data_IF_339080930551
#
_entry.id   IF_339080930551
#
_cell.length_a   1.000
_cell.length_b   1.000
_cell.length_c   1.000
_cell.angle_alpha   90.00
_cell.angle_beta   90.00
_cell.angle_gamma   90.00
#
_symmetry.space_group_name_H-M   'P 1'
#
loop_
_entity.id
_entity.type
_entity.pdbx_description
1 polymer ?
#
# COMPACT_ATOMS: atom_id res chain seq x y z
N UNK A 1 -10.36 0.96 69.21
CA UNK A 1 -9.70 2.12 68.13
C UNK A 1 -8.65 1.47 67.16
N UNK A 2 -8.68 0.83 66.08
CA UNK A 2 -7.53 1.05 65.65
C UNK A 2 -7.73 2.02 64.09
N UNK A 3 -6.55 2.62 63.77
CA UNK A 3 -6.67 3.69 62.58
C UNK A 3 -6.42 3.06 61.68
N UNK A 4 -6.94 3.15 60.63
CA UNK A 4 -6.66 2.09 59.44
C UNK A 4 -5.99 3.58 58.52
N UNK A 5 -4.66 3.40 57.88
CA UNK A 5 -4.12 3.85 57.32
C UNK A 5 -4.64 3.87 55.69
N UNK A 6 -5.14 4.28 55.17
CA UNK A 6 -5.07 4.10 53.65
C UNK A 6 -3.40 4.23 52.70
N UNK A 7 -2.74 3.46 51.80
CA UNK A 7 -1.79 3.99 51.12
C UNK A 7 -2.66 5.11 50.24
N UNK A 8 -1.40 5.96 49.79
CA UNK A 8 -1.84 6.69 48.83
C UNK A 8 -1.75 6.45 47.71
N UNK A 9 -2.71 6.78 46.59
CA UNK A 9 -2.62 6.35 44.96
C UNK A 9 -1.22 6.87 44.49
N UNK A 10 -0.26 6.55 43.88
CA UNK A 10 1.43 7.08 42.88
C UNK A 10 0.44 7.72 41.80
N UNK A 11 1.06 8.88 41.73
CA UNK A 11 0.61 9.51 40.44
C UNK A 11 1.64 9.51 39.37
N UNK A 12 0.49 8.94 38.44
CA UNK A 12 1.40 8.12 36.96
C UNK A 12 1.37 9.58 36.00
N UNK A 13 2.71 9.85 36.22
CA UNK A 13 2.82 11.34 35.09
C UNK A 13 2.56 10.43 33.82
N UNK A 14 1.88 11.35 32.53
CA UNK A 14 2.00 10.85 31.12
C UNK A 14 3.25 10.67 30.97
N UNK A 15 3.35 9.18 30.04
CA UNK A 15 4.58 8.90 29.71
C UNK A 15 4.64 10.10 28.43
N UNK A 16 6.19 10.34 28.15
CA UNK A 16 6.64 11.48 27.58
C UNK A 16 6.20 10.50 25.74
N UNK A 17 6.04 11.56 24.77
CA UNK A 17 5.92 11.00 23.52
C UNK A 17 6.99 10.10 22.99
N UNK A 18 7.18 9.51 22.69
CA UNK A 18 7.91 8.45 22.03
C UNK A 18 8.62 8.90 21.11
N UNK A 19 9.97 8.75 20.82
CA UNK A 19 10.10 9.86 18.82
C UNK A 19 9.52 9.31 17.88
N UNK A 20 9.57 9.58 16.80
CA UNK A 20 8.89 9.20 15.86
C UNK A 20 9.71 8.26 14.99
N UNK A 21 11.36 8.30 15.12
CA UNK A 21 12.05 7.03 15.00
C UNK A 21 12.77 6.29 16.41
N UNK A 22 12.62 5.54 16.52
CA UNK A 22 14.28 4.98 17.28
C UNK A 22 15.50 5.47 17.27
N UNK A 23 15.70 5.97 17.85
CA UNK A 23 17.59 6.98 17.92
C UNK A 23 18.52 5.77 16.79
N UNK A 24 18.62 4.59 17.34
CA UNK A 24 19.63 3.80 16.54
C UNK A 24 19.75 3.68 15.06
N UNK A 25 18.39 4.11 14.52
CA UNK A 25 17.93 4.16 13.03
C UNK A 25 18.62 5.52 12.56
N UNK A 26 18.53 6.31 13.02
CA UNK A 26 18.75 7.59 12.64
C UNK A 26 20.52 8.19 12.39
N UNK A 27 21.28 6.85 13.85
CA UNK A 27 22.63 7.19 13.80
C UNK A 27 23.26 6.05 12.46
N UNK A 28 22.53 5.19 12.28
CA UNK A 28 22.99 4.38 11.00
C UNK A 28 22.43 4.76 9.90
N UNK A 29 21.51 5.84 9.71
CA UNK A 29 21.06 6.66 8.51
C UNK A 29 22.55 7.83 8.26
N UNK A 30 22.55 8.34 9.01
CA UNK A 30 23.82 9.09 8.83
C UNK A 30 24.78 8.70 9.04
N UNK A 31 25.38 7.86 10.05
CA UNK A 31 27.07 6.67 9.43
C UNK A 31 26.72 6.57 8.17
N UNK A 32 25.44 6.08 7.29
CA UNK A 32 25.83 5.36 6.05
C UNK A 32 25.72 7.06 4.64
N UNK A 33 24.61 7.94 5.38
CA UNK A 33 25.24 9.06 4.31
C UNK A 33 26.48 9.78 4.29
N UNK A 34 27.46 9.88 5.53
CA UNK A 34 28.51 10.03 5.76
C UNK A 34 29.52 9.28 5.04
N UNK A 35 29.37 7.66 4.78
CA UNK A 35 30.23 7.07 4.29
C UNK A 35 30.10 7.15 2.81
N UNK A 36 28.72 7.28 2.08
CA UNK A 36 28.84 7.64 1.05
C UNK A 36 29.30 9.14 0.43
N UNK A 37 29.23 10.19 1.03
CA UNK A 37 29.62 11.31 0.69
C UNK A 37 31.80 10.87 0.99
N UNK A 38 32.07 10.16 1.74
CA UNK A 38 33.64 9.93 1.89
C UNK A 38 34.01 9.38 0.53
N UNK A 39 33.34 7.59 0.37
CA UNK A 39 33.45 7.15 -1.14
C UNK A 39 33.13 8.07 -2.15
N UNK A 40 32.44 8.98 -2.06
CA UNK A 40 32.05 9.62 -3.55
C UNK A 40 33.33 10.82 -3.57
N UNK A 41 33.74 11.56 -2.64
CA UNK A 41 34.83 12.54 -2.95
C UNK A 41 36.29 11.91 -3.18
N UNK A 42 36.55 10.33 -2.35
CA UNK A 42 37.42 9.92 -2.37
C UNK A 42 37.39 9.43 -3.93
N UNK A 43 36.60 8.95 -4.62
CA UNK A 43 36.03 8.72 -6.01
C UNK A 43 36.33 9.67 -7.02
N UNK A 44 35.74 10.60 -6.58
CA UNK A 44 35.42 12.51 -7.48
C UNK A 44 36.85 12.58 -7.35
N UNK A 45 37.85 12.42 -6.32
CA UNK A 45 39.21 13.43 -6.38
C UNK A 45 40.31 12.34 -6.70
N UNK A 46 40.17 11.19 -6.99
CA UNK A 46 40.90 10.18 -7.19
C UNK A 46 41.94 10.40 -8.37
N UNK A 47 43.33 10.41 -8.20
CA UNK A 47 44.17 10.46 -8.85
C UNK A 47 45.38 9.73 -8.82
N UNK A 48 46.13 9.31 -10.12
CA UNK A 48 46.55 7.58 -10.37
C UNK A 48 48.39 8.18 -9.24
N UNK A 49 48.48 9.73 -9.42
CA UNK A 49 49.67 9.93 -8.45
C UNK A 49 49.44 9.71 -6.98
N UNK A 50 48.55 9.36 -6.46
CA UNK A 50 48.01 9.36 -5.17
C UNK A 50 48.55 8.10 -4.35
N UNK A 51 48.37 7.07 -5.55
CA UNK A 51 48.85 5.49 -4.54
C UNK A 51 49.82 5.05 -5.77
N UNK A 52 51.14 4.78 -5.33
CA UNK A 52 51.89 3.51 -5.72
C UNK A 52 51.66 2.06 -6.29
N UNK A 53 52.38 2.18 -7.22
CA UNK A 53 51.88 0.56 -8.14
C UNK A 53 51.98 -0.59 -7.75
N UNK A 54 52.81 -0.68 -6.69
CA UNK A 54 52.15 -2.23 -6.06
C UNK A 54 51.63 -1.98 -4.47
N UNK A 55 51.39 -1.53 -4.23
CA UNK A 55 50.31 -1.51 -3.05
C UNK A 55 50.88 -1.41 -1.85
N UNK A 56 51.93 -1.89 -1.65
CA UNK A 56 52.76 -1.50 -0.46
C UNK A 56 54.02 -0.26 -0.92
N UNK A 57 54.42 0.47 0.42
CA UNK A 57 55.22 1.36 0.00
C UNK A 57 56.22 0.84 -0.18
N UNK A 58 56.83 1.05 -1.57
CA UNK A 58 57.54 1.26 -2.29
C UNK A 58 58.51 2.06 -1.70
N UNK A 59 60.13 1.81 -1.27
CA UNK A 59 60.82 2.29 -0.25
C UNK A 59 61.17 3.75 -0.09
N UNK A 60 60.55 4.91 -0.20
CA UNK A 60 60.61 5.97 -0.38
C UNK A 60 59.72 6.38 0.87
N UNK A 61 60.29 7.08 1.77
CA UNK A 61 60.02 7.43 2.92
C UNK A 61 58.74 9.34 3.15
N UNK A 62 57.76 8.63 3.84
CA UNK A 62 56.57 9.97 3.27
C UNK A 62 56.36 11.10 3.81
N UNK A 63 57.89 11.74 3.77
CA UNK A 63 58.07 13.06 3.45
C UNK A 63 58.28 13.44 2.57
N UNK A 64 59.11 12.72 1.24
CA UNK A 64 59.22 13.38 0.22
C UNK A 64 57.64 13.14 -1.20
N UNK A 65 56.66 12.82 -0.49
CA UNK A 65 55.09 12.42 -0.86
C UNK A 65 55.12 14.24 -0.51
N UNK A 66 54.24 14.87 -1.25
CA UNK A 66 53.24 16.11 -1.13
C UNK A 66 52.49 15.60 -0.86
N UNK A 67 51.27 16.37 -0.51
CA UNK A 67 49.95 16.29 0.11
C UNK A 67 49.11 15.38 -0.93
N UNK A 68 48.56 14.12 -0.76
CA UNK A 68 47.61 13.52 -1.29
C UNK A 68 46.66 14.26 -1.86
N UNK A 69 46.31 14.31 -3.70
CA UNK A 69 45.50 15.07 -4.39
C UNK A 69 43.69 14.98 -3.33
N UNK A 70 43.56 13.69 -3.44
CA UNK A 70 42.47 12.90 -2.66
C UNK A 70 42.30 14.05 -1.43
N UNK A 71 40.77 14.66 -2.00
CA UNK A 71 39.83 15.07 -0.83
C UNK A 71 39.98 14.57 0.53
N UNK A 72 39.57 13.42 0.32
CA UNK A 72 39.47 12.41 1.98
C UNK A 72 41.46 11.90 2.51
N UNK A 73 42.20 12.46 1.29
CA UNK A 73 43.49 11.89 1.91
C UNK A 73 44.30 10.53 1.28
N UNK A 74 45.01 10.01 1.83
CA UNK A 74 45.57 8.81 1.51
C UNK A 74 44.65 7.46 1.36
N UNK A 75 44.06 7.45 2.67
CA UNK A 75 42.86 6.53 2.76
C UNK A 75 42.04 6.02 1.70
N UNK A 76 41.48 7.79 1.13
CA UNK A 76 40.13 7.55 0.41
C UNK A 76 40.63 7.56 -0.84
N UNK A 77 42.10 8.26 -1.48
CA UNK A 77 43.30 7.21 -2.29
C UNK A 77 42.97 5.76 -2.48
N UNK A 78 43.21 5.09 -1.82
CA UNK A 78 43.52 3.29 -1.88
C UNK A 78 42.09 2.84 -2.14
N UNK A 79 40.92 3.58 -1.20
CA UNK A 79 39.43 3.17 -1.27
C UNK A 79 39.29 2.93 -2.76
N UNK A 80 39.52 4.34 -3.62
CA UNK A 80 39.05 4.70 -4.47
C UNK A 80 39.65 3.61 -6.03
N UNK A 81 41.05 3.42 -5.23
CA UNK A 81 41.72 2.60 -6.37
C UNK A 81 41.05 1.10 -6.28
N UNK A 82 40.96 0.57 -4.95
CA UNK A 82 40.58 -0.63 -4.92
C UNK A 82 39.08 -0.82 -5.54
N UNK A 83 38.54 0.12 -5.57
CA UNK A 83 36.70 0.19 -5.96
C UNK A 83 36.82 0.26 -7.36
N UNK A 84 37.85 1.19 -8.10
CA UNK A 84 38.22 1.64 -9.44
C UNK A 84 38.98 0.09 -10.51
N UNK A 85 39.82 -0.24 -9.71
CA UNK A 85 40.22 -1.90 -9.82
C UNK A 85 39.46 -2.94 -9.91
N UNK A 86 38.55 -2.80 -8.65
CA UNK A 86 37.64 -4.22 -8.96
C UNK A 86 36.24 -4.53 -10.30
N UNK A 87 35.57 -2.75 -10.08
CA UNK A 87 34.30 -2.39 -10.94
C UNK A 87 34.54 -1.31 -11.74
N UNK A 88 35.64 -0.61 -12.00
CA UNK A 88 35.71 0.22 -12.75
C UNK A 88 34.95 1.41 -12.82
N UNK A 89 34.86 1.80 -13.85
CA UNK A 89 33.89 3.32 -13.68
C UNK A 89 32.65 3.18 -12.96
N UNK A 90 32.56 1.87 -12.80
CA UNK A 90 30.89 1.77 -12.28
C UNK A 90 31.23 1.55 -10.72
N UNK A 91 32.36 2.11 -9.92
CA UNK A 91 32.19 2.80 -8.39
C UNK A 91 31.56 3.57 -8.24
N UNK A 92 31.77 4.50 -9.11
CA UNK A 92 30.85 5.92 -8.96
C UNK A 92 29.19 5.52 -8.70
N UNK A 93 28.77 4.35 -8.98
CA UNK A 93 27.18 4.08 -8.62
C UNK A 93 27.01 3.56 -6.95
N UNK A 94 28.14 3.30 -6.78
CA UNK A 94 28.46 2.47 -5.20
C UNK A 94 27.45 4.05 -4.05
N UNK A 95 28.25 5.17 -3.87
CA UNK A 95 27.90 6.24 -3.07
C UNK A 95 26.46 6.47 -3.11
N UNK A 96 25.93 6.07 -4.66
CA UNK A 96 24.06 6.16 -4.74
C UNK A 96 23.48 5.04 -4.27
N UNK A 97 24.06 3.95 -4.60
CA UNK A 97 23.28 3.30 -3.51
C UNK A 97 23.71 2.78 -2.25
N UNK A 98 24.47 3.31 -1.13
CA UNK A 98 25.13 3.65 -0.21
C UNK A 98 23.86 4.28 0.44
N UNK A 99 23.45 5.48 -0.07
CA UNK A 99 22.94 6.93 -0.36
C UNK A 99 21.40 6.61 -0.21
N UNK A 100 20.73 5.36 -1.13
CA UNK A 100 19.69 4.80 -1.43
C UNK A 100 19.32 4.43 -0.07
N UNK A 101 20.28 3.20 0.38
CA UNK A 101 20.20 2.41 1.22
C UNK A 101 20.11 2.85 2.67
N UNK A 102 21.00 4.32 2.91
CA UNK A 102 20.44 5.11 3.97
C UNK A 102 19.37 5.57 4.24
N UNK A 103 19.01 6.39 3.00
CA UNK A 103 17.28 6.96 3.11
C UNK A 103 16.41 5.71 3.35
N UNK A 104 16.07 4.85 3.12
CA UNK A 104 15.73 3.56 3.16
C UNK A 104 15.53 2.79 4.61
N UNK A 105 16.90 3.23 5.22
CA UNK A 105 16.74 2.76 7.22
C UNK A 105 15.97 3.53 7.66
N UNK A 106 15.79 4.83 7.49
CA UNK A 106 14.50 5.76 8.04
C UNK A 106 13.26 5.55 7.04
N UNK A 107 12.90 4.70 6.71
CA UNK A 107 11.39 4.47 5.74
C UNK A 107 11.11 3.11 6.30
N UNK A 108 11.62 2.10 6.67
CA UNK A 108 11.39 0.87 6.58
C UNK A 108 12.00 -0.01 8.10
N UNK A 109 11.03 -1.06 8.55
CA UNK A 109 11.77 -2.10 9.78
C UNK A 109 12.39 -3.32 9.29
N UNK A 110 12.21 -3.77 8.02
CA UNK A 110 13.00 -4.96 6.94
C UNK A 110 14.36 -4.72 6.42
N UNK A 111 15.26 -5.25 6.79
CA UNK A 111 16.60 -5.55 5.85
C UNK A 111 16.22 -5.85 5.01
N UNK A 112 15.50 -5.31 3.87
CA UNK A 112 15.04 -6.54 2.46
C UNK A 112 16.75 -6.83 1.46
N UNK A 113 17.10 -8.16 1.70
CA UNK A 113 17.69 -8.54 1.54
C UNK A 113 17.90 -8.38 -0.14
N UNK A 114 16.54 -8.69 -0.86
CA UNK A 114 16.52 -8.00 -2.48
C UNK A 114 17.34 -6.39 -2.98
N UNK A 115 17.27 -5.82 -2.16
CA UNK A 115 18.03 -4.36 -2.36
C UNK A 115 19.21 -4.56 -2.25
N UNK A 116 20.06 -5.26 -1.46
CA UNK A 116 21.23 -5.58 -1.53
C UNK A 116 21.69 -6.33 -2.62
N UNK A 117 20.73 -7.49 -3.10
CA UNK A 117 20.82 -8.24 -4.28
C UNK A 117 20.74 -7.51 -5.53
N UNK A 118 19.77 -6.52 -5.68
CA UNK A 118 19.88 -5.48 -7.11
C UNK A 118 20.97 -4.59 -6.72
N UNK A 119 21.67 -4.31 -5.37
CA UNK A 119 22.22 -3.13 -5.72
C UNK A 119 24.14 -4.07 -6.26
N UNK A 120 24.31 -5.14 -6.07
CA UNK A 120 25.42 -5.75 -6.41
C UNK A 120 25.12 -6.48 -8.02
N UNK A 121 23.83 -6.37 -8.46
CA UNK A 121 23.56 -6.87 -9.84
C UNK A 121 23.70 -5.62 -10.59
N UNK A 122 23.62 -4.52 -9.82
CA UNK A 122 23.71 -3.23 -10.90
C UNK A 122 24.82 -2.41 -10.65
N UNK A 123 25.85 -2.73 -9.63
CA UNK A 123 27.24 -2.44 -9.58
C UNK A 123 27.84 -3.70 -11.32
N UNK A 124 27.75 -4.61 -10.95
CA UNK A 124 27.95 -5.97 -11.43
C UNK A 124 27.78 -5.51 -13.15
N UNK A 125 26.50 -5.26 -13.42
CA UNK A 125 25.94 -4.72 -14.80
C UNK A 125 26.49 -3.74 -15.44
N UNK A 126 26.42 -2.85 -14.69
CA UNK A 126 27.22 -1.18 -15.19
C UNK A 126 28.79 -1.98 -15.51
N UNK A 127 29.65 -2.32 -14.54
CA UNK A 127 30.93 -2.91 -14.82
C UNK A 127 31.26 -3.42 -15.53
N UNK A 128 30.26 -4.90 -16.33
CA UNK A 128 30.05 -5.76 -18.26
C UNK A 128 30.07 -5.09 -18.89
N UNK A 129 28.92 -3.67 -18.93
CA UNK A 129 28.60 -3.23 -19.95
C UNK A 129 29.41 -2.39 -20.72
N UNK A 130 30.47 -1.62 -19.47
CA UNK A 130 31.67 -0.35 -19.62
C UNK A 130 32.32 -1.42 -20.40
N UNK A 131 32.56 -2.61 -20.03
CA UNK A 131 33.99 -3.46 -20.17
C UNK A 131 33.74 -4.08 -21.50
N UNK A 132 32.12 -4.53 -22.52
CA UNK A 132 31.60 -4.54 -23.01
C UNK A 132 31.68 -4.14 -24.65
N UNK A 133 31.11 -2.71 -23.78
CA UNK A 133 31.07 -1.40 -25.05
C UNK A 133 32.63 -0.25 -25.08
N UNK A 134 33.32 -0.58 -24.13
CA UNK A 134 34.52 0.29 -24.36
C UNK A 134 35.96 -0.86 -23.98
N UNK A 135 35.63 -1.80 -24.41
CA UNK A 135 37.31 -2.77 -24.48
C UNK A 135 37.99 -2.58 -24.93
N UNK A 136 38.80 -1.38 -24.08
CA UNK A 136 40.20 -0.25 -24.20
C UNK A 136 40.97 -1.31 -24.71
N UNK A 137 41.15 -1.22 -26.10
CA UNK A 137 42.65 -1.88 -26.39
C UNK A 137 43.57 -1.65 -25.61
N UNK A 138 44.02 -2.69 -25.35
CA UNK A 138 45.27 -2.97 -24.08
C UNK A 138 46.54 -2.41 -25.27
N UNK A 139 46.70 -1.33 -25.57
CA UNK A 139 48.22 -0.74 -26.16
C UNK A 139 48.71 -0.76 -24.90
N UNK A 140 49.61 -2.20 -24.73
CA UNK A 140 50.37 -1.80 -23.99
C UNK A 140 51.48 -0.95 -24.20
N UNK A 141 51.15 0.16 -23.56
CA UNK A 141 52.13 1.09 -23.49
C UNK A 141 53.20 0.37 -22.77
N UNK A 142 54.82 0.84 -23.57
CA UNK A 142 56.11 0.34 -22.77
C UNK A 142 56.02 0.71 -21.52
N UNK A 143 55.76 0.86 -20.59
CA UNK A 143 55.54 1.51 -19.55
C UNK A 143 54.83 0.21 -18.44
N UNK A 144 54.00 -0.54 -18.77
CA UNK A 144 53.17 -1.19 -18.16
C UNK A 144 52.26 -1.01 -17.53
N UNK A 145 51.53 0.04 -18.04
CA UNK A 145 50.47 1.27 -17.68
C UNK A 145 49.11 0.19 -18.59
N UNK A 146 48.74 -0.60 -17.88
CA UNK A 146 47.47 -0.99 -18.38
C UNK A 146 46.17 -0.03 -18.04
N UNK A 147 45.84 0.85 -19.17
CA UNK A 147 44.49 0.97 -19.36
C UNK A 147 43.19 0.51 -19.62
N UNK A 148 43.65 -0.78 -18.87
CA UNK A 148 42.08 -1.45 -18.83
C UNK A 148 41.00 -1.14 -17.46
N UNK A 149 41.64 0.17 -16.39
CA UNK A 149 41.21 0.78 -15.09
C UNK A 149 39.77 1.34 -15.30
N UNK A 150 38.82 1.13 -16.48
CA UNK A 150 37.81 2.03 -16.63
C UNK A 150 36.79 0.76 -16.80
N UNK A 151 36.84 -0.31 -16.62
CA UNK A 151 35.98 -1.52 -16.77
C UNK A 151 35.58 -2.14 -15.52
N UNK A 152 36.95 -2.32 -14.47
CA UNK A 152 36.82 -3.17 -13.63
C UNK A 152 37.16 -4.75 -14.06
N UNK A 153 38.15 -5.93 -12.88
CA UNK A 153 37.57 -6.98 -13.18
C UNK A 153 36.69 -8.37 -13.30
N UNK A 154 35.88 -7.14 -12.16
CA UNK A 154 34.45 -7.77 -12.38
C UNK A 154 33.70 -7.86 -13.81
N UNK A 155 33.64 -7.07 -14.06
CA UNK A 155 33.14 -6.77 -15.34
C UNK A 155 33.98 -7.32 -16.53
N UNK A 156 34.99 -7.34 -16.35
CA UNK A 156 36.00 -8.34 -17.78
C UNK A 156 35.49 -9.76 -17.37
N UNK A 157 35.30 -10.19 -16.17
CA UNK A 157 35.24 -11.70 -15.81
C UNK A 157 34.05 -12.44 -16.49
N UNK A 158 33.02 -11.14 -16.03
CA UNK A 158 31.82 -11.94 -16.57
C UNK A 158 31.68 -11.70 -18.17
N UNK A 159 31.74 -10.56 -18.42
CA UNK A 159 31.76 -10.11 -20.25
C UNK A 159 32.29 -11.59 -20.75
N UNK A 160 33.40 -12.10 -20.70
CA UNK A 160 34.06 -13.05 -20.98
C UNK A 160 33.40 -14.22 -21.15
N UNK A 161 32.74 -14.70 -19.95
CA UNK A 161 31.89 -16.21 -19.74
C UNK A 161 30.06 -15.58 -20.88
N UNK A 162 29.62 -13.97 -20.55
CA UNK A 162 28.69 -13.42 -21.54
C UNK A 162 28.74 -13.94 -23.05
N UNK A 163 29.78 -13.14 -23.49
CA UNK A 163 30.56 -12.73 -24.97
C UNK A 163 30.06 -14.11 -25.73
N UNK A 164 31.12 -15.09 -25.63
CA UNK A 164 31.22 -16.12 -25.87
C UNK A 164 29.71 -16.74 -26.39
N UNK A 165 28.57 -16.64 -25.27
CA UNK A 165 27.30 -17.32 -25.37
C UNK A 165 26.11 -16.23 -26.12
N UNK A 166 26.59 -15.14 -26.33
CA UNK A 166 25.17 -14.91 -26.66
C UNK A 166 25.50 -13.62 -27.55
N UNK A 167 26.90 -13.32 -27.82
CA UNK A 167 27.43 -12.17 -28.65
C UNK A 167 27.96 -11.07 -27.78
N UNK A 168 28.02 -9.98 -28.07
CA UNK A 168 28.22 -9.15 -28.17
C UNK A 168 26.95 -7.84 -27.67
N UNK A 169 25.84 -7.82 -28.76
CA UNK A 169 24.43 -6.99 -28.45
C UNK A 169 23.50 -8.24 -27.98
N UNK A 170 23.91 -9.18 -28.14
CA UNK A 170 22.85 -10.41 -27.37
C UNK A 170 23.36 -10.13 -25.85
N UNK A 171 24.80 -10.40 -25.19
CA UNK A 171 25.32 -9.66 -23.59
C UNK A 171 24.47 -8.12 -23.59
N UNK A 172 24.54 -7.53 -24.34
CA UNK A 172 24.19 -6.00 -23.79
C UNK A 172 22.48 -6.02 -23.70
N UNK A 173 22.08 -6.74 -24.43
CA UNK A 173 20.07 -6.96 -24.31
C UNK A 173 20.10 -6.91 -22.95
N UNK A 174 20.38 -8.78 -23.05
CA UNK A 174 20.39 -9.64 -21.59
C UNK A 174 20.52 -8.53 -20.50
N UNK A 175 22.04 -7.48 -20.41
CA UNK A 175 22.35 -6.61 -19.24
C UNK A 175 21.53 -5.91 -19.85
N UNK A 176 21.37 -5.38 -20.76
CA UNK A 176 19.75 -4.11 -20.20
C UNK A 176 18.53 -3.91 -19.21
N UNK A 177 18.13 -5.77 -19.71
CA UNK A 177 17.08 -6.17 -19.04
C UNK A 177 17.37 -6.63 -17.57
N UNK A 178 18.88 -6.77 -17.00
CA UNK A 178 19.18 -7.00 -16.04
C UNK A 178 19.43 -5.92 -15.24
N UNK A 179 19.67 -4.84 -15.59
CA UNK A 179 20.26 -3.60 -15.29
C UNK A 179 18.59 -3.11 -14.63
N UNK A 180 17.70 -2.87 -15.67
CA UNK A 180 16.51 -2.59 -15.61
C UNK A 180 15.69 -3.45 -14.21
N UNK A 181 15.83 -5.02 -14.04
CA UNK A 181 15.26 -5.46 -13.04
C UNK A 181 16.34 -5.13 -11.47
N UNK A 182 16.91 -4.79 -11.71
CA UNK A 182 18.09 -4.23 -10.81
C UNK A 182 17.87 -2.65 -10.21
N UNK A 183 17.38 -2.57 -11.30
CA UNK A 183 17.39 -0.88 -10.57
C UNK A 183 15.64 -0.81 -10.05
N UNK A 184 14.73 -1.65 -10.49
CA UNK A 184 13.52 -1.74 -9.76
C UNK A 184 13.42 -2.45 -8.61
N UNK A 185 14.82 -3.67 -8.05
CA UNK A 185 14.92 -4.02 -7.23
C UNK A 185 15.98 -3.10 -6.13
N UNK A 186 15.92 -2.43 -6.40
CA UNK A 186 17.11 -0.80 -5.55
C UNK A 186 16.55 0.18 -5.33
N UNK A 187 14.88 0.93 -6.37
CA UNK A 187 14.06 1.62 -5.99
C UNK A 187 12.75 0.80 -5.45
N UNK A 188 12.80 0.05 -5.39
CA UNK A 188 11.66 -0.56 -4.91
C UNK A 188 10.29 0.28 -5.20
N UNK A 189 10.44 0.81 -6.61
CA UNK A 189 9.26 1.44 -7.43
C UNK A 189 8.42 0.58 -7.98
N UNK A 190 7.47 0.64 -8.14
CA UNK A 190 6.39 -0.19 -8.73
C UNK A 190 6.46 0.54 -9.89
N UNK A 191 6.69 -0.33 -10.97
CA UNK A 191 6.48 0.80 -12.99
C UNK A 191 5.08 1.01 -12.41
N UNK A 192 4.29 0.15 -12.12
CA UNK A 192 2.72 0.46 -11.97
C UNK A 192 2.72 1.80 -10.92
N UNK A 193 3.08 1.83 -10.42
CA UNK A 193 2.96 3.36 -9.67
C UNK A 193 3.61 4.91 -9.95
N UNK A 194 4.38 4.57 -11.04
CA UNK A 194 5.21 5.20 -11.70
C UNK A 194 4.10 5.63 -12.81
N UNK A 195 4.07 4.81 -13.81
CA UNK A 195 3.38 5.14 -14.80
C UNK A 195 2.29 6.05 -14.71
N UNK A 196 1.46 5.61 -13.54
CA UNK A 196 0.34 6.88 -13.07
C UNK A 196 0.89 8.02 -12.39
N UNK A 197 2.35 8.44 -12.43
CA UNK A 197 2.46 9.53 -12.08
C UNK A 197 3.56 10.67 -12.64
N UNK A 198 3.29 9.47 -14.00
CA UNK A 198 4.42 10.54 -15.53
C UNK A 198 2.73 11.71 -15.94
N UNK A 199 2.98 12.89 -15.55
CA UNK A 199 2.05 13.79 -16.23
C UNK A 199 2.21 13.42 -18.14
N UNK A 200 1.67 13.01 -18.80
CA UNK A 200 1.35 12.52 -20.05
C UNK A 200 1.75 14.14 -20.93
N UNK A 201 3.07 14.05 -20.81
CA UNK A 201 3.76 14.79 -21.79
C UNK A 201 4.14 14.34 -23.13
N UNK A 202 4.51 13.20 -22.76
CA UNK A 202 4.18 12.03 -24.09
C UNK A 202 3.62 12.35 -25.71
N UNK A 203 2.35 12.97 -25.06
CA UNK A 203 1.14 13.55 -25.89
C UNK A 203 1.89 14.58 -26.88
N UNK A 204 2.77 15.45 -26.65
CA UNK A 204 3.61 16.92 -27.03
C UNK A 204 5.22 16.12 -27.70
N UNK A 205 5.60 15.49 -27.42
CA UNK A 205 6.69 15.05 -28.17
C UNK A 205 6.24 14.37 -29.45
N UNK A 206 5.43 13.40 -29.70
CA UNK A 206 5.07 12.64 -31.07
C UNK A 206 4.69 13.50 -32.10
N UNK A 207 4.65 14.90 -32.45
CA UNK A 207 4.86 15.75 -33.27
C UNK A 207 6.20 15.72 -33.81
N UNK A 208 7.36 15.65 -33.76
CA UNK A 208 8.87 16.07 -34.27
C UNK A 208 9.32 15.18 -34.17
N UNK A 209 9.30 13.98 -34.20
CA UNK A 209 9.81 13.14 -35.13
C UNK A 209 9.24 11.99 -35.92
N UNK A 210 9.10 12.48 -37.27
CA UNK A 210 9.13 12.29 -38.69
C UNK A 210 10.24 11.41 -38.95
N UNK A 211 10.16 10.27 -38.51
CA UNK A 211 11.17 9.32 -39.22
C UNK A 211 10.87 8.56 -40.12
N UNK A 212 11.22 8.51 -41.81
CA UNK A 212 10.96 7.84 -42.45
C UNK A 212 10.30 6.29 -42.61
N UNK A 213 8.93 6.13 -42.51
CA UNK A 213 8.47 4.58 -42.21
C UNK A 213 8.68 4.25 -44.12
N UNK A 214 9.82 2.91 -43.50
CA UNK A 214 10.42 1.81 -44.08
C UNK A 214 8.99 1.27 -44.40
N UNK A 215 8.33 1.03 -46.05
CA UNK A 215 7.33 0.65 -46.13
C UNK A 215 7.20 -0.58 -45.93
N UNK A 216 6.54 -1.68 -45.50
CA UNK A 216 6.23 -3.23 -45.29
C UNK A 216 5.24 -3.51 -46.30
N UNK A 217 5.29 -4.33 -47.23
CA UNK A 217 4.72 -4.13 -48.58
C UNK A 217 3.40 -4.95 -48.29
N UNK A 218 2.19 -4.78 -48.86
CA UNK A 218 0.54 -4.39 -48.58
C UNK A 218 -0.42 -5.62 -48.54
N UNK A 219 0.32 -6.94 -48.89
CA UNK A 219 -0.78 -7.59 -48.98
C UNK A 219 -0.53 -8.25 -47.33
N UNK A 220 -0.24 -8.02 -46.39
CA UNK A 220 -0.83 -9.07 -44.72
C UNK A 220 -1.77 -8.22 -44.31
N UNK A 221 -2.51 -6.90 -44.90
CA UNK A 221 -3.61 -5.95 -43.71
C UNK A 221 -4.82 -6.02 -44.54
N UNK A 222 -5.08 -7.17 -45.46
CA UNK A 222 -6.79 -7.31 -45.64
C UNK A 222 -7.57 -8.80 -45.22
N UNK A 223 -7.83 -8.82 -43.63
CA UNK A 223 -8.93 -10.13 -43.47
C UNK A 223 -9.65 -9.24 -42.63
N UNK A 224 -9.57 -8.30 -41.52
CA UNK A 224 -10.61 -8.01 -40.95
C UNK A 224 -10.88 -6.67 -39.83
N UNK A 225 -11.29 -5.60 -40.49
CA UNK A 225 -12.12 -4.74 -39.79
C UNK A 225 -13.64 -4.59 -40.25
N UNK A 226 -14.81 -4.35 -39.70
CA UNK A 226 -15.67 -3.84 -40.07
C UNK A 226 -16.08 -2.26 -40.47
N UNK A 227 -16.60 -2.14 -41.74
CA UNK A 227 -16.62 -1.20 -41.86
C UNK A 227 -17.33 -0.07 -40.59
N UNK A 228 -16.08 0.73 -40.05
CA UNK A 228 -16.90 1.88 -39.19
C UNK A 228 -17.43 3.00 -40.14
N UNK A 229 -18.59 3.46 -39.26
CA UNK A 229 -19.15 4.62 -40.06
C UNK A 229 -18.99 5.99 -39.94
N UNK A 230 -18.76 6.80 -41.04
CA UNK A 230 -18.46 8.23 -40.96
C UNK A 230 -18.72 9.21 -40.06
N UNK A 231 -17.64 9.58 -39.15
CA UNK A 231 -18.35 11.01 -38.39
C UNK A 231 -18.97 11.75 -38.75
N UNK A 232 -20.08 12.17 -37.88
CA UNK A 232 -20.72 13.35 -37.70
C UNK A 232 -20.33 14.66 -37.75
N UNK A 233 -20.10 15.51 -38.71
CA UNK A 233 -19.84 16.58 -38.16
C UNK A 233 -20.36 17.76 -37.19
N UNK A 234 -19.75 17.93 -36.20
CA UNK A 234 -20.59 18.30 -34.77
C UNK A 234 -20.38 19.87 -35.52
N UNK A 235 -21.35 21.11 -35.24
CA UNK A 235 -21.56 22.34 -35.84
C UNK A 235 -20.45 23.46 -34.83
N UNK A 236 -19.53 23.91 -35.22
CA UNK A 236 -18.90 24.81 -33.58
C UNK A 236 -19.31 25.65 -33.11
N UNK A 237 -20.67 25.88 -33.43
CA UNK A 237 -21.64 26.88 -33.05
C UNK A 237 -21.96 27.27 -31.79
N UNK A 238 -22.28 25.80 -30.90
CA UNK A 238 -22.97 25.80 -30.10
C UNK A 238 -22.22 26.09 -28.73
N UNK A 239 -20.75 26.93 -28.97
CA UNK A 239 -19.52 26.81 -28.05
C UNK A 239 -19.29 28.19 -27.74
N UNK A 240 -20.08 29.11 -28.42
CA UNK A 240 -20.45 30.88 -27.81
C UNK A 240 -21.80 31.12 -27.21
N UNK A 241 -22.86 30.41 -27.13
CA UNK A 241 -23.60 30.19 -26.29
C UNK A 241 -24.04 29.95 -24.70
N UNK A 242 -22.54 29.83 -23.77
CA UNK A 242 -23.08 29.65 -22.65
C UNK A 242 -22.85 30.89 -21.95
N UNK A 243 -24.29 31.40 -21.07
CA UNK A 243 -24.25 32.48 -20.52
C UNK A 243 -23.44 32.71 -19.35
N UNK A 244 -22.34 33.91 -18.95
CA UNK A 244 -21.42 33.98 -17.78
C UNK A 244 -22.05 34.15 -16.64
N UNK A 245 -22.26 32.81 -15.97
CA UNK A 245 -22.30 32.51 -14.38
C UNK A 245 -20.84 33.63 -13.53
N UNK A 246 -20.96 34.71 -13.33
CA UNK A 246 -19.93 35.49 -12.60
C UNK A 246 -20.63 35.65 -11.09
N UNK A 247 -19.60 35.52 -10.35
CA UNK A 247 -19.36 35.73 -8.27
C UNK A 247 -20.33 34.60 -7.82
N UNK A 248 -19.51 33.95 -7.56
CA UNK A 248 -18.81 34.86 -6.17
C UNK A 248 -17.38 34.08 -6.34
N UNK A 249 -16.09 35.32 -5.59
CA UNK A 249 -15.09 35.47 -5.11
C UNK A 249 -15.48 34.95 -3.80
N UNK A 250 -15.30 34.13 -3.05
CA UNK A 250 -15.62 34.11 -1.54
C UNK A 250 -14.41 32.97 -0.92
N UNK A 251 -14.27 33.63 0.08
CA UNK A 251 -12.91 33.62 0.42
C UNK A 251 -11.95 32.31 0.97
N UNK A 252 -10.48 32.03 0.69
CA UNK A 252 -10.36 31.12 1.60
C UNK A 252 -10.72 30.69 2.94
N UNK A 253 -11.04 29.95 3.54
CA UNK A 253 -10.86 29.65 4.95
C UNK A 253 -9.50 30.03 5.66
N UNK A 254 -9.36 31.09 6.55
CA UNK A 254 -8.30 30.71 7.72
C UNK A 254 -7.80 29.57 7.89
N UNK A 255 -6.91 29.47 8.59
CA UNK A 255 -6.46 28.14 9.46
C UNK A 255 -7.05 28.30 10.57
N UNK A 256 -8.44 28.06 11.23
CA UNK A 256 -8.71 27.60 12.68
C UNK A 256 -7.89 26.97 13.56
N UNK A 257 -7.22 27.55 14.56
CA UNK A 257 -6.79 26.93 15.31
C UNK A 257 -7.68 25.99 16.20
N UNK A 258 -7.21 25.26 16.88
CA UNK A 258 -7.32 24.15 17.84
C UNK A 258 -8.19 25.11 18.45
N UNK A 259 -9.56 25.34 18.99
CA UNK A 259 -10.15 25.81 20.40
C UNK A 259 -10.21 24.69 21.46
N UNK A 260 -9.31 24.63 22.29
CA UNK A 260 -9.07 23.72 24.04
C UNK A 260 -10.59 24.14 24.50
N UNK A 261 -11.68 22.73 23.98
CA UNK A 261 -12.54 22.33 25.08
C UNK A 261 -12.42 21.65 25.99
N UNK A 262 -12.78 22.35 27.17
CA UNK A 262 -12.70 21.47 28.65
C UNK A 262 -13.52 20.51 28.81
N UNK A 263 -13.68 19.09 28.98
CA UNK A 263 -14.84 18.17 28.67
C UNK A 263 -15.45 18.52 30.60
N UNK A 264 -16.84 18.88 30.42
CA UNK A 264 -17.96 18.93 31.70
C UNK A 264 -17.53 17.83 32.39
N UNK A 265 -17.45 17.48 33.65
CA UNK A 265 -17.26 16.71 34.52
C UNK A 265 -18.21 15.59 34.70
N UNK A 266 -18.30 14.14 34.68
CA UNK A 266 -18.79 13.29 35.33
C UNK A 266 -20.14 13.35 36.56
N UNK A 267 -20.90 13.89 36.46
CA UNK A 267 -21.92 13.80 37.24
C UNK A 267 -22.24 12.02 37.21
N UNK A 268 -22.23 11.57 38.20
CA UNK A 268 -22.91 9.98 38.43
C UNK A 268 -24.51 10.25 38.34
N UNK A 269 -24.99 9.61 37.72
CA UNK A 269 -26.22 9.17 37.54
C UNK A 269 -26.38 7.93 38.50
N UNK A 270 -27.50 7.84 39.71
CA UNK A 270 -27.72 6.76 40.39
C UNK A 270 -29.35 6.64 39.67
N UNK A 271 -29.15 5.32 40.09
CA UNK A 271 -30.21 4.89 39.32
C UNK A 271 -31.49 4.05 40.31
N UNK A 272 -32.62 4.42 40.56
CA UNK A 272 -32.77 3.91 41.74
C UNK A 272 -33.86 2.76 41.41
N UNK A 273 -33.46 2.06 42.74
CA UNK A 273 -34.37 0.48 42.73
C UNK A 273 -35.66 0.49 42.83
N UNK A 274 -37.08 -0.08 41.70
CA UNK A 274 -37.73 -0.76 42.26
C UNK A 274 -38.29 -1.15 41.06
N UNK A 275 -38.91 -2.87 41.29
CA UNK A 275 -39.55 -3.06 41.91
C UNK A 275 -40.92 -3.29 41.09
N UNK A 276 -41.42 -4.42 40.68
CA UNK A 276 -42.60 -5.10 40.27
C UNK A 276 -43.55 -4.91 39.08
N UNK A 277 -43.30 -6.29 38.28
CA UNK A 277 -44.87 -7.23 38.03
C UNK A 277 -44.86 -7.21 36.43
N UNK A 278 -44.37 -7.80 35.73
CA UNK A 278 -45.13 -8.62 34.93
C UNK A 278 -45.08 -9.69 34.38
N UNK A 279 -45.80 -11.07 35.12
CA UNK A 279 -45.48 -12.28 34.52
C UNK A 279 -46.47 -12.77 33.64
N UNK A 280 -45.98 -12.82 32.70
CA UNK A 280 -47.08 -13.88 31.54
C UNK A 280 -46.33 -15.27 30.99
N UNK A 281 -47.15 -16.16 31.46
CA UNK A 281 -46.54 -17.89 31.09
C UNK A 281 -46.82 -17.78 30.01
N UNK A 282 -45.88 -18.02 29.54
CA UNK A 282 -45.60 -19.32 28.19
C UNK A 282 -45.06 -20.44 28.31
N UNK A 283 -45.74 -21.08 28.62
CA UNK A 283 -45.86 -22.92 28.53
C UNK A 283 -45.14 -22.81 26.88
N UNK A 284 -44.73 -24.39 26.91
CA UNK A 284 -44.34 -24.67 25.22
C UNK A 284 -43.88 -24.35 24.40
N UNK A 285 -42.22 -24.16 24.04
CA UNK A 285 -41.64 -24.30 23.21
C UNK A 285 -40.47 -25.29 23.25
N UNK A 286 -40.43 -26.77 22.99
CA UNK A 286 -39.48 -27.55 22.66
C UNK A 286 -37.84 -27.23 23.18
N UNK A 287 -37.04 -27.71 23.73
CA UNK A 287 -36.15 -27.65 24.18
C UNK A 287 -35.21 -28.69 23.22
N UNK A 288 -33.89 -28.23 22.50
CA UNK A 288 -33.46 -29.22 22.01
C UNK A 288 -32.01 -28.77 22.96
N UNK A 289 -31.64 -30.30 23.33
CA UNK A 289 -30.12 -30.35 24.06
C UNK A 289 -29.71 -30.94 22.67
N UNK A 290 -28.28 -30.95 22.81
CA UNK A 290 -27.40 -31.32 23.26
C UNK A 290 -26.21 -29.97 24.37
N UNK A 291 -26.10 -30.37 25.24
CA UNK A 291 -25.21 -29.76 26.21
C UNK A 291 -23.89 -30.29 26.18
N UNK A 292 -22.79 -30.21 25.12
CA UNK A 292 -21.49 -30.97 25.22
C UNK A 292 -20.69 -31.13 26.00
N UNK A 293 -21.14 -32.14 27.10
CA UNK A 293 -19.86 -32.55 28.53
C UNK A 293 -18.53 -32.34 28.02
N UNK A 294 -17.72 -31.62 28.15
CA UNK A 294 -16.44 -31.31 27.66
C UNK A 294 -15.33 -31.90 28.61
N UNK A 295 -15.73 -32.12 29.98
CA UNK A 295 -14.90 -32.74 30.86
C UNK A 295 -15.98 -33.33 32.23
N UNK A 296 -15.61 -34.23 32.85
CA UNK A 296 -16.17 -34.50 34.29
C UNK A 296 -16.42 -33.34 34.69
N UNK A 297 -17.79 -32.46 35.04
CA UNK A 297 -18.23 -31.87 36.09
C UNK A 297 -18.06 -30.44 35.40
N UNK A 298 -17.73 -30.41 34.36
CA UNK A 298 -17.67 -28.81 33.41
C UNK A 298 -18.70 -28.72 32.41
N UNK A 299 -20.43 -28.14 32.50
CA UNK A 299 -21.15 -27.96 31.85
C UNK A 299 -20.78 -26.53 30.88
N UNK A 300 -20.77 -26.35 29.72
CA UNK A 300 -20.67 -25.58 28.66
C UNK A 300 -21.60 -24.46 28.86
N UNK A 301 -21.31 -22.88 29.35
CA UNK A 301 -22.30 -22.13 29.45
C UNK A 301 -23.46 -21.97 28.49
N UNK A 302 -24.99 -22.09 28.98
CA UNK A 302 -26.01 -21.78 27.56
C UNK A 302 -26.11 -20.20 27.00
N UNK A 303 -25.51 -20.22 25.97
CA UNK A 303 -25.70 -18.69 25.24
C UNK A 303 -27.22 -18.09 25.79
N UNK A 304 -28.26 -19.03 25.22
CA UNK A 304 -29.42 -18.43 25.84
C UNK A 304 -29.51 -17.87 27.09
N UNK A 305 -29.23 -18.41 28.51
CA UNK A 305 -29.31 -17.83 29.48
C UNK A 305 -28.44 -16.81 29.82
N UNK A 306 -27.06 -16.56 29.45
CA UNK A 306 -26.16 -15.36 29.65
C UNK A 306 -26.13 -14.51 28.94
N UNK A 307 -26.72 -14.76 27.85
CA UNK A 307 -26.83 -12.82 27.06
C UNK A 307 -27.99 -12.76 26.21
N UNK A 308 -28.01 -11.50 25.81
CA UNK A 308 -29.51 -10.81 25.66
C UNK A 308 -29.86 -11.11 24.69
N UNK A 309 -31.33 -11.38 24.45
CA UNK A 309 -31.88 -11.81 23.30
C UNK A 309 -31.22 -10.39 22.36
N UNK A 310 -31.43 -10.77 20.81
CA UNK A 310 -31.61 -9.78 20.08
C UNK A 310 -32.88 -8.59 19.88
N UNK A 311 -32.27 -7.57 19.89
CA UNK A 311 -33.68 -6.39 20.18
C UNK A 311 -34.32 -6.94 18.85
N UNK A 312 -35.81 -6.82 19.05
CA UNK A 312 -36.58 -6.93 17.73
C UNK A 312 -36.52 -6.16 16.62
N UNK A 313 -35.79 -6.09 15.75
CA UNK A 313 -35.97 -5.25 14.32
C UNK A 313 -37.13 -5.08 13.74
N UNK A 314 -37.99 -3.80 13.95
CA UNK A 314 -39.17 -3.70 13.20
C UNK A 314 -38.40 -2.58 12.09
N UNK A 315 -37.26 -2.92 12.22
CA UNK A 315 -36.24 -1.96 10.57
C UNK A 315 -36.72 -2.34 9.24
N UNK A 316 -37.57 -2.78 9.16
CA UNK A 316 -37.63 -3.28 7.44
C UNK A 316 -38.04 -2.09 6.49
N UNK A 317 -36.80 -0.95 6.36
CA UNK A 317 -37.09 -0.11 5.73
C UNK A 317 -37.73 -0.12 4.26
N UNK A 318 -38.50 1.09 4.40
CA UNK A 318 -39.93 0.88 3.58
C UNK A 318 -39.57 0.73 2.35
N UNK A 319 -39.86 -0.09 1.18
CA UNK A 319 -39.98 -0.02 -0.05
C UNK A 319 -39.80 1.42 -0.85
N UNK A 320 -40.57 2.39 -0.42
CA UNK A 320 -40.63 3.51 -0.76
C UNK A 320 -39.19 4.30 -0.48
N UNK A 321 -38.60 4.17 0.95
CA UNK A 321 -36.94 4.84 0.85
C UNK A 321 -36.36 4.00 0.08
N UNK A 322 -36.14 2.98 0.14
CA UNK A 322 -35.08 2.46 -1.03
C UNK A 322 -35.24 3.06 -2.22
N UNK A 323 -36.69 2.82 -2.91
CA UNK A 323 -36.45 3.29 -4.56
C UNK A 323 -36.52 4.93 -4.02
N UNK A 324 -37.11 5.76 -3.50
CA UNK A 324 -36.51 7.37 -3.40
C UNK A 324 -34.83 7.08 -3.16
N UNK A 325 -33.95 6.74 -2.55
CA UNK A 325 -32.34 6.58 -2.60
C UNK A 325 -31.61 5.95 -4.10
N UNK A 326 -32.71 4.70 -4.50
CA UNK A 326 -32.61 4.53 -5.75
C UNK A 326 -32.09 5.50 -6.85
N UNK A 327 -33.25 6.37 -6.94
CA UNK A 327 -33.60 7.47 -7.75
C UNK A 327 -32.08 8.60 -7.64
N UNK A 328 -32.39 9.05 -6.05
CA UNK A 328 -31.19 9.72 -5.98
C UNK A 328 -30.05 9.64 -6.14
N UNK A 329 -29.55 8.31 -6.09
CA UNK A 329 -28.33 7.61 -6.36
C UNK A 329 -28.00 7.47 -7.77
N UNK A 330 -29.23 7.49 -8.43
CA UNK A 330 -29.54 7.30 -9.97
C UNK A 330 -29.01 8.84 -11.17
N UNK A 331 -29.47 9.74 -10.03
CA UNK A 331 -30.01 11.05 -10.76
C UNK A 331 -28.23 11.56 -10.11
N UNK A 332 -27.66 11.12 -9.44
CA UNK A 332 -26.38 12.10 -8.67
C UNK A 332 -25.21 11.26 -9.92
N UNK A 333 -25.40 10.05 -10.08
CA UNK A 333 -24.22 9.90 -10.96
C UNK A 333 -24.29 9.90 -12.28
N UNK A 334 -25.92 10.56 -13.29
CA UNK A 334 -26.08 10.92 -14.08
C UNK A 334 -25.47 12.73 -14.22
N UNK A 335 -25.77 13.49 -13.05
CA UNK A 335 -25.17 14.74 -12.63
C UNK A 335 -24.02 14.21 -13.08
N UNK A 336 -23.18 13.38 -12.86
CA UNK A 336 -21.68 13.82 -12.59
C UNK A 336 -21.69 12.86 -14.09
N UNK A 337 -21.86 12.80 -15.22
CA UNK A 337 -22.16 12.34 -16.43
C UNK A 337 -22.09 10.94 -16.52
N UNK A 338 -22.12 9.92 -15.27
CA UNK A 338 -22.46 8.62 -15.13
C UNK A 338 -23.59 8.09 -15.67
N UNK A 339 -24.14 7.68 -16.89
CA UNK A 339 -25.57 6.76 -17.13
C UNK A 339 -25.62 5.48 -17.00
N UNK A 340 -26.69 4.99 -16.04
CA UNK A 340 -26.79 3.70 -16.05
C UNK A 340 -28.16 3.32 -15.03
N UNK A 341 -28.37 2.32 -14.23
CA UNK A 341 -29.58 2.11 -13.79
C UNK A 341 -29.04 1.57 -12.30
N UNK A 342 -29.81 1.54 -11.10
CA UNK A 342 -30.26 0.15 -10.40
C UNK A 342 -31.14 -1.08 -11.12
N UNK A 343 -30.57 -2.10 -10.85
CA UNK A 343 -30.45 -2.99 -10.79
C UNK A 343 -31.60 -4.06 -9.89
N UNK A 344 -30.57 -4.26 -8.91
CA UNK A 344 -31.07 -4.49 -7.55
C UNK A 344 -31.20 -3.71 -6.44
N UNK A 345 -31.78 -4.18 -5.02
CA UNK A 345 -31.73 -3.46 -4.18
C UNK A 345 -31.51 -4.66 -3.09
N UNK A 346 -30.56 -4.50 -2.01
CA UNK A 346 -30.43 -6.07 -0.98
C UNK A 346 -30.10 -4.70 0.57
N UNK A 347 -31.57 -4.92 0.89
CA UNK A 347 -31.53 -4.14 2.50
C UNK A 347 -30.42 -5.11 3.54
N UNK A 348 -29.66 -5.03 4.09
CA UNK A 348 -29.03 -5.65 4.86
C UNK A 348 -29.17 -4.58 6.48
N UNK A 349 -28.91 -5.45 7.31
CA UNK A 349 -28.73 -4.78 9.22
C UNK A 349 -28.26 -3.92 9.03
N UNK A 350 -26.88 -3.38 8.42
CA UNK A 350 -26.14 -2.09 9.00
C UNK A 350 -26.05 -0.79 7.84
N UNK A 351 -26.29 -1.87 6.24
CA UNK A 351 -26.50 -1.04 5.30
C UNK A 351 -26.90 -1.90 4.20
N UNK A 352 -27.21 -1.10 3.05
CA UNK A 352 -27.94 -1.66 1.74
C UNK A 352 -26.64 -1.47 0.61
N UNK A 353 -27.25 -2.80 -0.16
CA UNK A 353 -26.36 -2.71 -1.25
C UNK A 353 -27.20 -2.47 -2.20
N UNK A 354 -26.76 -1.42 -3.45
CA UNK A 354 -27.66 -1.32 -4.42
C UNK A 354 -27.13 -1.52 -5.60
N UNK A 355 -27.26 -2.55 -6.02
CA UNK A 355 -26.54 -3.08 -7.59
C UNK A 355 -26.91 -1.90 -8.79
N UNK A 356 -25.91 -1.19 -9.39
CA UNK A 356 -25.81 -0.25 -10.33
C UNK A 356 -25.40 -1.04 -11.55
N UNK A 357 -26.21 -0.74 -12.54
CA UNK A 357 -25.07 -1.12 -13.90
C UNK A 357 -25.09 0.13 -14.70
N UNK A 358 -23.79 0.22 -15.04
CA UNK A 358 -23.10 1.36 -15.38
C UNK A 358 -23.55 1.32 -17.38
N UNK A 359 -23.55 2.65 -18.03
CA UNK A 359 -23.91 2.36 -19.48
C UNK A 359 -22.70 1.75 -19.92
N UNK A 360 -22.85 1.58 -21.05
CA UNK A 360 -21.37 1.24 -22.27
C UNK A 360 -20.32 2.05 -22.15
N UNK A 361 -19.18 1.99 -21.99
CA UNK A 361 -17.95 2.82 -22.34
C UNK A 361 -17.49 3.09 -20.64
N UNK A 362 -18.22 3.58 -19.87
CA UNK A 362 -18.67 3.94 -18.59
C UNK A 362 -17.14 3.03 -17.70
N UNK A 363 -16.02 4.14 -17.33
CA UNK A 363 -14.74 2.79 -16.55
C UNK A 363 -15.95 3.33 -15.07
N UNK A 364 -15.37 1.97 -14.70
CA UNK A 364 -15.81 1.62 -13.47
C UNK A 364 -14.71 2.31 -11.98
N UNK A 365 -13.80 2.60 -12.40
CA UNK A 365 -12.75 3.65 -11.56
C UNK A 365 -13.33 4.88 -11.50
N UNK A 366 -14.16 5.51 -12.67
CA UNK A 366 -14.84 6.82 -12.19
C UNK A 366 -15.76 6.89 -11.19
N UNK A 367 -16.44 5.94 -11.11
CA UNK A 367 -17.85 5.93 -10.32
C UNK A 367 -17.12 5.48 -8.61
N UNK A 368 -15.42 4.72 -8.23
CA UNK A 368 -15.13 4.46 -7.36
C UNK A 368 -14.69 6.40 -6.96
N UNK A 369 -14.16 6.65 -7.52
CA UNK A 369 -13.79 8.13 -7.71
C UNK A 369 -14.69 8.97 -6.67
N UNK A 370 -16.32 8.83 -6.92
CA UNK A 370 -17.33 9.57 -6.96
C UNK A 370 -18.04 9.36 -5.24
N UNK A 371 -17.28 8.40 -4.49
CA UNK A 371 -18.10 7.92 -3.31
C UNK A 371 -18.16 8.68 -2.11
N UNK A 372 -17.51 9.84 -1.92
CA UNK A 372 -17.64 10.95 -1.30
C UNK A 372 -19.37 11.51 -1.86
N UNK A 373 -19.32 12.32 -3.16
CA UNK A 373 -20.39 13.26 -3.65
C UNK A 373 -21.18 11.80 -3.54
N UNK A 374 -21.51 10.72 -3.80
CA UNK A 374 -22.59 9.81 -3.48
C UNK A 374 -22.79 9.69 -1.97
N UNK A 375 -22.44 9.90 -1.16
CA UNK A 375 -22.49 10.10 0.30
C UNK A 375 -22.85 10.85 0.63
N UNK A 376 -22.41 12.00 0.07
CA UNK A 376 -23.11 13.50 0.31
C UNK A 376 -24.64 13.33 -0.14
N UNK A 377 -25.39 13.33 -1.19
CA UNK A 377 -25.70 12.99 -2.11
C UNK A 377 -26.84 12.32 -1.62
N UNK A 378 -26.99 10.79 -0.66
CA UNK A 378 -27.20 10.06 0.04
C UNK A 378 -27.99 10.59 1.47
N UNK A 379 -27.15 11.36 2.15
CA UNK A 379 -26.98 12.12 3.45
C UNK A 379 -26.60 10.71 4.47
N UNK A 380 -25.75 10.17 3.90
CA UNK A 380 -24.87 8.58 4.24
C UNK A 380 -23.14 9.47 4.70
N UNK A 381 -22.92 9.19 5.77
CA UNK A 381 -21.74 9.00 6.54
C UNK A 381 -20.54 8.57 5.52
N UNK A 382 -20.83 7.47 5.47
CA UNK A 382 -19.71 7.06 3.97
C UNK A 382 -20.38 6.15 3.06
N UNK A 383 -19.49 5.79 1.67
CA UNK A 383 -20.43 4.78 0.97
C UNK A 383 -19.02 4.17 0.53
N UNK A 384 -19.51 2.89 0.58
CA UNK A 384 -18.36 1.44 -0.22
C UNK A 384 -18.69 1.45 -1.17
N UNK A 385 -17.86 1.38 -2.58
CA UNK A 385 -17.87 1.19 -3.83
C UNK A 385 -17.31 -0.34 -4.12
N UNK A 386 -18.09 -1.42 -4.19
CA UNK A 386 -17.63 -3.17 -4.77
C UNK A 386 -17.70 -2.83 -5.84
N UNK A 387 -16.42 -3.20 -6.36
CA UNK A 387 -16.09 -3.20 -8.51
C UNK A 387 -14.70 -4.32 -8.56
N UNK A 388 -15.50 -5.36 -9.58
CA UNK A 388 -16.78 -5.78 -10.71
C UNK A 388 -18.12 -6.58 -8.85
N UNK A 389 -18.94 -7.25 -9.21
CA UNK A 389 -19.54 -8.14 -8.50
C UNK A 389 -19.48 -8.97 -9.24
N UNK A 390 -18.80 -10.40 -8.44
CA UNK A 390 -18.78 -12.11 -8.97
C UNK A 390 -19.76 -12.46 -9.73
N UNK A 391 -19.85 -12.48 -11.24
CA UNK A 391 -20.60 -13.19 -12.09
C UNK A 391 -21.74 -12.50 -12.45
N UNK A 392 -21.62 -11.26 -12.05
CA UNK A 392 -22.13 -10.17 -12.82
C UNK A 392 -21.58 -8.41 -13.71
N UNK A 393 -22.14 -8.20 -13.76
CA UNK A 393 -21.65 -6.47 -15.05
C UNK A 393 -21.69 -5.28 -14.40
N UNK A 394 -22.36 -5.47 -12.93
CA UNK A 394 -22.72 -4.67 -12.20
C UNK A 394 -21.74 -3.74 -10.83
N UNK A 395 -22.11 -2.70 -10.14
CA UNK A 395 -21.28 -2.45 -9.18
C UNK A 395 -22.11 -2.22 -7.92
N UNK A 396 -21.89 -2.82 -7.22
CA UNK A 396 -21.89 -2.46 -5.60
C UNK A 396 -21.93 -1.38 -4.54
N UNK A 397 -22.60 -0.42 -4.29
CA UNK A 397 -22.98 0.80 -3.49
C UNK A 397 -23.35 0.34 -2.19
N UNK A 398 -22.91 -0.11 -1.74
CA UNK A 398 -22.93 -0.11 0.07
C UNK A 398 -23.14 1.23 1.02
N UNK A 399 -24.36 1.28 1.05
CA UNK A 399 -25.28 2.69 2.00
C UNK A 399 -25.41 2.31 3.36
N UNK A 400 -24.70 2.80 4.83
CA UNK A 400 -25.17 3.08 5.44
C UNK A 400 -26.82 3.08 5.86
N UNK A 401 -27.25 2.28 6.59
CA UNK A 401 -28.76 2.33 6.34
C UNK A 401 -29.18 3.22 8.00
N UNK A 402 -30.19 4.76 7.72
CA UNK A 402 -30.55 5.38 8.53
C UNK A 402 -30.39 4.93 10.36
N UNK A 403 -31.63 3.55 10.20
CA UNK A 403 -31.26 2.74 11.61
C UNK A 403 -30.46 1.68 11.30
N UNK A 404 -29.78 1.14 12.21
CA UNK A 404 -28.55 0.37 11.94
C UNK A 404 -29.12 -1.16 12.93
N UNK A 405 -29.04 -2.38 12.57
CA UNK A 405 -29.68 -3.10 13.27
C UNK A 405 -28.44 -3.70 14.45
N UNK A 406 -28.52 -3.66 15.85
CA UNK A 406 -27.56 -3.98 16.77
C UNK A 406 -26.99 -5.86 16.43
N UNK A 407 -26.16 -6.19 15.86
CA UNK A 407 -26.10 -7.35 15.65
C UNK A 407 -25.53 -8.23 16.99
N UNK A 408 -26.52 -9.02 17.28
CA UNK A 408 -26.29 -9.71 18.82
C UNK A 408 -25.44 -11.02 18.84
N UNK A 409 -24.68 -10.84 19.66
CA UNK A 409 -24.06 -12.43 19.97
C UNK A 409 -24.42 -13.62 20.27
N UNK A 410 -25.34 -13.54 21.05
CA UNK A 410 -26.42 -14.58 21.12
C UNK A 410 -26.83 -15.31 19.74
N UNK A 411 -27.14 -14.24 18.89
CA UNK A 411 -27.94 -14.91 17.63
C UNK A 411 -27.07 -15.58 16.51
N UNK A 412 -25.52 -15.25 16.73
CA UNK A 412 -24.49 -16.21 15.89
C UNK A 412 -24.25 -17.34 16.42
N UNK A 413 -24.30 -17.55 17.83
CA UNK A 413 -23.99 -18.48 18.61
C UNK A 413 -25.19 -19.58 18.66
N UNK A 414 -26.09 -19.20 18.72
CA UNK A 414 -27.43 -19.94 18.24
C UNK A 414 -28.14 -20.41 16.91
N UNK A 415 -27.01 -19.72 15.96
CA UNK A 415 -27.15 -19.92 14.36
C UNK A 415 -26.85 -21.37 14.20
N UNK A 416 -27.74 -22.16 13.30
CA UNK A 416 -27.06 -23.44 12.73
C UNK A 416 -25.74 -23.60 12.21
N UNK A 417 -24.81 -22.61 11.49
CA UNK A 417 -23.62 -21.96 11.22
C UNK A 417 -22.53 -22.33 12.00
N UNK A 418 -22.99 -21.98 13.63
CA UNK A 418 -22.09 -22.05 14.61
C UNK A 418 -22.17 -23.50 15.40
N UNK A 419 -23.47 -23.59 15.57
CA UNK A 419 -23.65 -24.93 16.26
C UNK A 419 -23.58 -26.24 15.60
N UNK A 420 -23.94 -26.10 14.31
CA UNK A 420 -23.71 -27.80 13.44
C UNK A 420 -21.52 -27.69 13.40
N UNK A 421 -21.01 -26.30 13.97
CA UNK A 421 -19.25 -26.58 14.28
C UNK A 421 -18.89 -27.61 14.79
N UNK A 422 -18.21 -28.18 14.13
CA UNK A 422 -17.41 -29.63 14.80
C UNK A 422 -15.47 -29.23 15.72
N UNK A 423 -15.09 -27.83 14.75
CA UNK A 423 -14.15 -27.10 15.54
C UNK A 423 -14.01 -26.48 16.68
N UNK A 424 -13.21 -27.03 17.66
CA UNK A 424 -13.56 -26.00 18.88
C UNK A 424 -13.12 -24.86 19.40
N UNK A 425 -12.36 -24.28 17.56
CA UNK A 425 -11.90 -22.85 17.26
C UNK A 425 -12.82 -22.56 16.60
N UNK A 426 -14.12 -22.53 16.74
CA UNK A 426 -15.07 -21.96 15.91
C UNK A 426 -15.16 -20.59 16.42
N UNK A 427 -14.97 -19.61 16.08
CA UNK A 427 -15.32 -18.25 16.48
C UNK A 427 -16.70 -17.41 15.42
N UNK A 428 -17.28 -16.91 16.41
CA UNK A 428 -18.34 -15.96 15.90
C UNK A 428 -17.74 -14.42 15.48
N UNK A 429 -18.04 -14.05 14.48
CA UNK A 429 -17.54 -13.03 13.38
C UNK A 429 -18.36 -11.87 13.83
N UNK A 430 -20.05 -12.32 13.17
CA UNK A 430 -21.10 -11.64 12.69
C UNK A 430 -22.00 -11.93 11.80
N UNK A 431 -22.50 -10.78 11.14
CA UNK A 431 -23.84 -10.90 10.19
C UNK A 431 -23.08 -10.40 8.97
N UNK A 432 -22.85 -11.05 7.65
CA UNK A 432 -22.61 -10.26 6.55
C UNK A 432 -23.44 -9.33 6.11
N UNK A 433 -23.14 -8.45 5.22
CA UNK A 433 -23.68 -7.27 4.23
C UNK A 433 -25.75 -7.54 4.21
N UNK A 434 -26.05 -8.99 4.31
CA UNK A 434 -27.61 -9.90 3.74
C UNK A 434 -28.18 -10.38 5.09
N UNK A 435 -27.35 -10.47 6.62
CA UNK A 435 -27.84 -10.51 7.37
C UNK A 435 -27.75 -11.52 7.97
N UNK A 436 -26.62 -12.56 6.79
CA UNK A 436 -26.47 -14.03 7.11
C UNK A 436 -25.31 -14.29 8.19
N UNK A 437 -25.56 -15.38 9.49
CA UNK A 437 -24.53 -15.27 10.19
C UNK A 437 -22.96 -15.79 9.54
N UNK A 438 -22.07 -15.36 10.12
CA UNK A 438 -20.72 -15.75 10.03
C UNK A 438 -19.59 -15.87 10.79
N UNK A 439 -19.40 -17.43 10.51
CA UNK A 439 -18.43 -18.35 11.48
C UNK A 439 -17.28 -18.54 10.89
N UNK A 440 -15.97 -18.63 11.24
CA UNK A 440 -15.22 -19.01 10.73
C UNK A 440 -13.77 -19.71 11.55
N UNK A 441 -13.47 -20.79 11.11
CA UNK A 441 -12.67 -22.15 12.05
C UNK A 441 -11.30 -21.40 11.95
N UNK A 442 -10.47 -21.05 13.29
CA UNK A 442 -9.50 -20.45 13.36
C UNK A 442 -8.12 -21.95 13.48
N UNK A 443 -8.85 -23.40 13.01
CA UNK A 443 -7.72 -24.15 12.73
C UNK A 443 -7.47 -23.75 10.86
N UNK A 444 -8.43 -23.35 10.81
CA UNK A 444 -7.98 -23.04 8.85
C UNK A 444 -7.52 -21.56 8.78
N UNK A 445 -7.53 -20.81 9.96
CA UNK A 445 -6.76 -20.01 9.68
C UNK A 445 -5.67 -19.52 10.86
N UNK A 446 -4.68 -20.16 10.84
CA UNK A 446 -3.74 -20.63 11.85
C UNK A 446 -3.49 -19.11 13.11
N UNK A 447 -3.03 -17.84 12.22
CA UNK A 447 -2.68 -16.76 12.91
C UNK A 447 -3.96 -16.12 12.19
N UNK A 448 -4.43 -14.81 12.87
CA UNK A 448 -5.02 -14.06 12.92
C UNK A 448 -4.82 -12.40 13.48
N UNK A 449 -4.56 -11.82 12.03
CA UNK A 449 -4.89 -10.02 12.60
C UNK A 449 -5.57 -9.24 13.05
N UNK A 450 -5.99 -8.52 14.43
CA UNK A 450 -6.89 -7.66 14.39
C UNK A 450 -6.25 -6.51 14.76
N UNK A 451 -6.60 -5.56 13.95
CA UNK A 451 -6.04 -3.95 13.86
C UNK A 451 -7.89 -3.06 13.28
N UNK A 452 -7.31 -1.41 14.21
CA UNK A 452 -8.68 -0.79 13.93
C UNK A 452 -8.63 0.41 15.00
N UNK A 453 -8.67 1.19 14.50
CA UNK A 453 -8.82 2.83 15.36
C UNK A 453 -9.87 2.28 16.37
N UNK A 454 -9.19 3.93 17.55
CA UNK A 454 -9.84 3.56 18.93
C UNK A 454 -11.76 3.81 18.17
N UNK A 455 -12.15 3.28 19.16
CA UNK A 455 -14.08 3.41 18.96
C UNK A 455 -14.68 2.40 17.58
N UNK A 456 -13.43 1.76 16.94
CA UNK A 456 -13.95 1.25 15.86
C UNK A 456 -14.51 -0.47 15.84
N UNK A 457 -14.81 -1.07 17.61
CA UNK A 457 -15.16 -2.44 17.67
C UNK A 457 -14.21 -3.11 18.21
N UNK A 458 -12.59 -2.84 17.86
CA UNK A 458 -11.88 -3.83 18.33
C UNK A 458 -11.76 -4.82 19.30
N UNK A 459 -12.07 -4.15 20.87
CA UNK A 459 -12.37 -4.96 21.90
C UNK A 459 -13.46 -5.66 22.01
N UNK A 460 -14.33 -5.06 21.54
CA UNK A 460 -15.61 -5.98 21.29
C UNK A 460 -15.86 -7.26 20.69
N UNK A 461 -15.07 -7.23 19.11
CA UNK A 461 -14.97 -7.78 18.48
C UNK A 461 -13.62 -9.02 19.08
N UNK A 462 -12.64 -8.88 19.47
CA UNK A 462 -11.72 -9.92 20.54
C UNK A 462 -12.80 -10.74 21.94
N UNK A 463 -13.60 -9.81 21.91
CA UNK A 463 -14.42 -10.46 23.81
C UNK A 463 -15.68 -11.21 22.84
N UNK A 464 -15.76 -10.69 21.60
CA UNK A 464 -16.96 -12.08 20.86
C UNK A 464 -16.38 -13.43 20.74
N UNK A 465 -15.12 -13.50 19.88
CA UNK A 465 -13.95 -14.51 19.36
C UNK A 465 -13.49 -15.22 21.18
N UNK A 466 -13.41 -14.78 21.70
CA UNK A 466 -12.85 -15.05 23.32
C UNK A 466 -14.03 -16.36 23.99
N UNK A 467 -15.45 -15.32 23.94
CA UNK A 467 -16.68 -16.11 24.28
C UNK A 467 -17.05 -17.28 23.40
N UNK A 468 -16.45 -17.23 21.45
CA UNK A 468 -17.13 -17.92 21.32
C UNK A 468 -16.03 -19.22 21.18
N UNK A 469 -15.05 -19.62 22.19
CA UNK A 469 -14.01 -20.82 22.15
C UNK A 469 -14.61 -21.07 23.95
#
# INVERSE_FOLDING_TARGET
MRLFFRPAKKSTRPAAPRPAFPINREIVGILLFTLAVLIFLSLWSFSLHDVGWSGLPESDTVAERGSPQNLVGLVGAYIAKGLIWLVGSAALAIPFVILVYGIRVFQTERKSFTTILGSVLLILGLSTLVWLHHPVSVQVLEDGITLGVYAGHAGAWTAGKLEPLFGRWGSTILLGALLLVSLLLVTSFSLSAGVGRIPTGVGRMGQWVRLPTWQWPAWWKDRSQPKANKPLKINREWRKQRPAFAFLKEDAPEEEQPLEQEAPASAEIDFPARSGLRTVSRSDVGRPEPVRKVAKGYHLPDPVALLEAPPVSNTQQTDQILESQSQILTATLQNFGIAGKVTEVHPGPVITMYEFAPGPGIKVARIVTLAHDLAMALKAPSVRIVVPLPGKSTVGIEVPNPDKETVALREILTSEAYTRSRSKLTLALGKDIFGRPCVADLKTMPHLLVAGAPGSGKRVGLNSKLLSL
#
